data_IF_846666543709
#
_entry.id   IF_846666543709
#
_cell.length_a   1.000
_cell.length_b   1.000
_cell.length_c   1.000
_cell.angle_alpha   90.00
_cell.angle_beta   90.00
_cell.angle_gamma   90.00
#
_symmetry.space_group_name_H-M   'P 1'
#
loop_
_entity.id
_entity.type
_entity.pdbx_description
1 polymer ?
#
# COMPACT_ATOMS: atom_id res chain seq x y z
N UNK A 1 -19.69 -3.62 -22.17
CA UNK A 1 -20.36 -5.12 -22.47
C UNK A 1 -20.50 -5.95 -20.88
N UNK A 2 -21.28 -6.29 -20.12
CA UNK A 2 -20.77 -6.86 -18.74
C UNK A 2 -20.08 -8.45 -19.46
N UNK A 3 -19.18 -9.03 -18.50
CA UNK A 3 -18.36 -9.92 -18.97
C UNK A 3 -19.91 -11.23 -18.34
N UNK A 4 -20.09 -11.91 -19.14
CA UNK A 4 -20.91 -13.12 -19.37
C UNK A 4 -21.57 -13.71 -17.75
N UNK A 5 -20.35 -14.15 -16.97
CA UNK A 5 -20.42 -14.35 -15.80
C UNK A 5 -21.61 -13.15 -14.61
N UNK A 6 -21.43 -12.25 -14.85
CA UNK A 6 -21.92 -10.95 -14.28
C UNK A 6 -23.18 -11.09 -14.15
N UNK A 7 -23.72 -11.77 -15.56
CA UNK A 7 -25.48 -11.99 -15.48
C UNK A 7 -25.73 -13.05 -15.03
N UNK A 8 -24.90 -14.28 -14.74
CA UNK A 8 -25.14 -16.00 -14.25
C UNK A 8 -25.36 -15.58 -12.17
N UNK A 9 -25.03 -14.84 -11.97
CA UNK A 9 -24.40 -14.60 -10.43
C UNK A 9 -25.61 -13.45 -9.41
N UNK A 10 -26.42 -12.90 -10.29
CA UNK A 10 -26.83 -11.80 -10.05
C UNK A 10 -26.44 -10.63 -8.95
N UNK A 11 -25.18 -10.23 -9.21
CA UNK A 11 -24.46 -9.79 -8.11
C UNK A 11 -24.01 -8.09 -8.75
N UNK A 12 -24.19 -7.41 -8.47
CA UNK A 12 -23.49 -5.64 -8.29
C UNK A 12 -22.13 -5.69 -8.80
N UNK A 13 -21.40 -6.72 -8.36
CA UNK A 13 -20.03 -6.39 -8.09
C UNK A 13 -19.27 -6.31 -9.45
N UNK A 14 -18.48 -5.52 -9.39
CA UNK A 14 -17.30 -5.19 -11.20
C UNK A 14 -16.84 -6.48 -11.01
N UNK A 15 -16.86 -7.57 -11.54
CA UNK A 15 -16.42 -8.98 -11.85
C UNK A 15 -14.92 -8.76 -12.45
N UNK A 16 -14.63 -7.61 -13.41
CA UNK A 16 -13.72 -7.61 -14.40
C UNK A 16 -12.35 -7.57 -13.60
N UNK A 17 -12.34 -7.03 -12.29
CA UNK A 17 -11.31 -6.87 -12.21
C UNK A 17 -11.02 -8.13 -11.26
N UNK A 18 -11.74 -8.77 -10.96
CA UNK A 18 -11.86 -9.86 -9.55
C UNK A 18 -10.86 -10.39 -10.86
N UNK A 19 -11.84 -10.95 -12.23
CA UNK A 19 -11.04 -12.05 -13.16
C UNK A 19 -9.94 -11.84 -13.66
N UNK A 20 -9.49 -10.72 -13.85
CA UNK A 20 -8.05 -9.87 -14.32
C UNK A 20 -7.35 -10.59 -13.43
N UNK A 21 -7.46 -10.57 -12.50
CA UNK A 21 -6.76 -10.78 -11.22
C UNK A 21 -6.37 -12.33 -11.09
N UNK A 22 -7.33 -13.18 -11.21
CA UNK A 22 -7.62 -14.32 -10.75
C UNK A 22 -6.81 -15.07 -11.91
N UNK A 23 -6.82 -14.66 -13.14
CA UNK A 23 -6.30 -15.39 -14.39
C UNK A 23 -5.24 -14.74 -14.60
N UNK A 24 -4.41 -13.73 -13.75
CA UNK A 24 -2.37 -13.39 -13.65
C UNK A 24 -2.00 -14.36 -12.71
N UNK A 25 -3.06 -14.20 -11.18
CA UNK A 25 -2.50 -15.13 -10.64
C UNK A 25 -2.19 -16.76 -11.12
N UNK A 26 -2.99 -17.33 -11.70
CA UNK A 26 -2.94 -18.61 -12.60
C UNK A 26 -2.08 -18.74 -13.56
N UNK A 27 -1.67 -17.90 -14.56
CA UNK A 27 -1.05 -18.05 -15.39
C UNK A 27 0.82 -17.55 -14.56
N UNK A 28 0.26 -17.17 -13.85
CA UNK A 28 1.88 -16.88 -13.07
C UNK A 28 2.03 -18.22 -12.24
N UNK A 29 1.54 -18.64 -12.11
CA UNK A 29 1.46 -19.67 -11.24
C UNK A 29 2.19 -21.19 -11.83
N UNK A 30 1.05 -21.71 -13.34
CA UNK A 30 1.53 -22.22 -14.27
C UNK A 30 2.77 -22.07 -15.54
N UNK A 31 2.93 -20.92 -15.15
CA UNK A 31 4.06 -20.89 -16.40
C UNK A 31 5.25 -20.01 -15.45
N UNK A 32 5.59 -20.09 -14.86
CA UNK A 32 6.48 -19.31 -13.76
C UNK A 32 7.91 -19.06 -14.78
N UNK A 33 8.32 -19.99 -15.08
CA UNK A 33 9.82 -20.21 -16.01
C UNK A 33 9.60 -19.11 -16.86
N UNK A 34 8.52 -19.24 -17.58
CA UNK A 34 8.36 -18.14 -18.51
C UNK A 34 8.19 -16.60 -18.61
N UNK A 35 8.16 -16.26 -17.50
CA UNK A 35 7.56 -14.97 -16.62
C UNK A 35 9.23 -14.48 -15.44
N UNK A 36 9.52 -15.22 -15.40
CA UNK A 36 10.93 -14.46 -14.76
C UNK A 36 11.58 -13.93 -15.37
N UNK A 37 11.77 -13.88 -16.74
CA UNK A 37 12.27 -13.15 -18.10
C UNK A 37 11.66 -11.35 -17.30
N UNK A 38 10.38 -11.31 -17.12
CA UNK A 38 9.19 -10.12 -16.52
C UNK A 38 10.28 -9.42 -14.99
N UNK A 39 10.54 -10.08 -14.42
CA UNK A 39 10.95 -10.12 -13.14
C UNK A 39 12.14 -8.70 -13.12
N UNK A 40 12.85 -8.86 -13.59
CA UNK A 40 14.13 -7.48 -14.08
C UNK A 40 12.86 -6.80 -14.37
N UNK A 41 11.90 -6.24 -15.39
CA UNK A 41 11.84 -5.41 -15.88
C UNK A 41 10.28 -4.84 -15.32
N UNK A 42 9.36 -5.57 -14.70
CA UNK A 42 8.25 -5.69 -13.83
C UNK A 42 8.00 -4.38 -12.99
N UNK A 43 9.36 -4.33 -11.91
CA UNK A 43 9.21 -3.17 -10.90
C UNK A 43 9.97 -2.04 -11.29
N UNK A 44 10.07 -2.17 -12.50
CA UNK A 44 10.63 -0.87 -13.42
C UNK A 44 9.46 -0.21 -14.08
N UNK A 45 8.46 -1.05 -14.91
CA UNK A 45 7.51 -0.75 -15.66
C UNK A 45 6.34 -0.27 -14.80
N UNK A 46 6.40 -1.13 -13.55
CA UNK A 46 5.35 -0.56 -12.29
C UNK A 46 5.54 0.75 -11.78
N UNK A 47 6.56 1.01 -11.41
CA UNK A 47 7.07 2.48 -10.88
C UNK A 47 6.75 3.60 -11.90
N UNK A 48 7.10 3.53 -13.18
CA UNK A 48 6.31 4.35 -14.78
C UNK A 48 4.89 3.88 -14.93
N UNK A 49 4.12 3.20 -14.59
CA UNK A 49 2.73 3.33 -14.24
C UNK A 49 1.98 3.83 -13.41
N UNK A 50 2.83 3.56 -11.79
CA UNK A 50 2.89 4.56 -10.91
C UNK A 50 3.18 5.94 -10.93
N UNK A 51 4.37 6.69 -11.85
CA UNK A 51 4.20 7.85 -11.52
C UNK A 51 3.11 8.48 -12.46
N UNK A 52 2.82 7.63 -13.71
CA UNK A 52 1.90 8.66 -14.79
C UNK A 52 0.48 8.17 -14.14
N UNK A 53 -0.16 7.49 -13.12
CA UNK A 53 -1.62 7.66 -12.25
C UNK A 53 -1.03 8.88 -11.42
N UNK A 54 0.18 9.40 -10.75
CA UNK A 54 0.03 10.04 -9.97
C UNK A 54 0.03 11.40 -10.84
N UNK A 55 0.85 11.63 -11.89
CA UNK A 55 0.84 12.50 -12.63
C UNK A 55 -0.77 12.79 -13.18
N UNK A 56 -1.70 12.06 -13.77
CA UNK A 56 -2.99 12.36 -14.13
C UNK A 56 -3.78 12.72 -12.79
N UNK A 57 -3.83 11.95 -11.61
CA UNK A 57 -4.31 12.92 -10.32
C UNK A 57 -4.12 14.18 -10.53
N UNK A 58 -2.55 13.91 -10.15
CA UNK A 58 -1.98 15.30 -9.98
C UNK A 58 -3.07 16.66 -10.76
N UNK A 59 -2.79 15.96 -11.94
CA UNK A 59 -3.54 17.02 -13.25
C UNK A 59 -4.56 17.08 -13.10
N UNK A 60 -5.81 16.38 -12.34
CA UNK A 60 -6.50 16.18 -12.36
C UNK A 60 -7.00 17.29 -10.99
N UNK A 61 -6.52 17.30 -10.73
CA UNK A 61 -6.44 18.27 -9.24
C UNK A 61 -6.75 19.78 -9.49
N UNK A 62 -8.15 20.33 -8.76
CA UNK A 62 -7.82 21.57 -8.48
C UNK A 62 -7.05 22.24 -8.23
N UNK A 63 -6.72 22.96 -8.20
CA UNK A 63 -5.65 24.09 -6.96
C UNK A 63 -6.24 24.70 -6.39
N UNK A 64 -7.43 25.97 -6.62
CA UNK A 64 -8.30 26.42 -5.86
C UNK A 64 -8.60 25.36 -4.60
N UNK A 65 -9.25 24.32 -4.77
CA UNK A 65 -9.54 23.17 -3.86
C UNK A 65 -8.33 22.96 -2.70
N UNK A 66 -7.22 22.67 -3.53
CA UNK A 66 -6.32 22.19 -2.64
C UNK A 66 -6.01 23.54 -1.47
N UNK A 67 -5.81 24.78 -2.08
CA UNK A 67 -5.58 25.79 -1.41
C UNK A 67 -6.76 25.58 0.20
N UNK A 68 -7.77 26.11 -0.31
CA UNK A 68 -9.27 26.24 0.16
C UNK A 68 -9.81 24.97 1.06
N UNK A 69 -9.68 23.83 0.70
CA UNK A 69 -10.21 22.41 1.90
C UNK A 69 -8.81 21.64 2.18
N UNK A 70 -7.94 21.85 1.44
CA UNK A 70 -6.91 21.21 1.71
C UNK A 70 -6.62 21.39 2.92
N UNK A 71 -5.68 22.16 3.67
CA UNK A 71 -5.09 22.20 4.64
C UNK A 71 -6.65 21.75 5.94
N UNK A 72 -7.88 22.13 5.54
CA UNK A 72 -9.04 21.34 6.84
C UNK A 72 -8.49 20.05 6.59
N UNK A 73 -8.47 19.40 5.12
CA UNK A 73 -8.43 17.58 4.59
C UNK A 73 -7.10 17.28 5.67
N UNK A 74 -5.98 18.12 5.63
CA UNK A 74 -4.35 17.85 6.08
C UNK A 74 -4.66 17.66 7.42
N UNK A 75 -5.24 18.73 8.30
CA UNK A 75 -5.59 19.25 9.50
C UNK A 75 -6.25 17.46 9.88
N UNK A 76 -7.40 16.97 9.13
CA UNK A 76 -8.47 15.78 9.62
C UNK A 76 -7.03 14.53 9.81
N UNK A 77 -6.39 14.73 8.58
CA UNK A 77 -5.67 13.78 8.08
C UNK A 77 -4.55 13.58 9.50
N UNK A 78 -4.05 14.41 9.49
CA UNK A 78 -3.12 14.39 11.22
C UNK A 78 -3.68 14.16 12.30
N UNK A 79 -4.70 14.51 12.48
CA UNK A 79 -5.52 14.37 13.53
C UNK A 79 -5.70 12.56 13.67
N UNK A 80 -6.09 11.80 12.41
CA UNK A 80 -6.33 10.74 12.48
C UNK A 80 -5.19 9.54 12.91
N UNK A 81 -4.04 10.05 11.96
CA UNK A 81 -2.94 9.57 11.87
C UNK A 81 -2.41 9.38 13.66
N UNK A 82 -2.06 10.57 14.19
CA UNK A 82 -2.06 10.92 15.68
C UNK A 82 -2.85 9.99 16.32
N UNK A 83 -4.34 9.91 16.10
CA UNK A 83 -5.28 9.06 17.32
C UNK A 83 -4.61 7.35 16.73
N UNK A 84 -4.29 7.15 15.14
CA UNK A 84 -4.06 5.73 14.95
C UNK A 84 -2.51 5.54 15.91
N UNK A 85 -1.38 6.11 15.82
CA UNK A 85 -0.11 5.76 16.45
C UNK A 85 -0.46 5.80 18.24
N UNK A 86 -1.14 6.89 18.91
CA UNK A 86 -1.60 6.64 20.42
C UNK A 86 -2.05 5.81 20.64
N UNK A 87 -3.03 5.24 19.56
CA UNK A 87 -4.06 4.33 19.91
C UNK A 87 -3.03 2.92 19.97
N UNK A 88 -2.25 2.41 18.54
CA UNK A 88 -1.43 1.30 18.36
C UNK A 88 -0.11 1.43 19.78
N UNK A 89 0.11 2.16 20.19
CA UNK A 89 0.82 2.49 20.83
C UNK A 89 0.64 2.10 22.76
N UNK A 90 -0.70 2.95 22.95
CA UNK A 90 -1.62 2.58 23.87
C UNK A 90 -2.04 0.51 24.02
N UNK A 91 -2.24 0.53 22.94
CA UNK A 91 -2.57 -1.32 22.63
C UNK A 91 -1.04 -2.03 23.16
N UNK A 92 -0.49 -1.62 22.50
CA UNK A 92 1.23 -2.20 22.67
C UNK A 92 1.52 -2.02 24.44
N UNK A 93 1.50 -1.48 24.98
CA UNK A 93 1.44 -1.39 26.51
C UNK A 93 0.22 -2.03 27.18
N UNK A 94 -1.03 -2.31 26.79
CA UNK A 94 -1.92 -2.94 27.98
C UNK A 94 -1.93 -4.41 27.25
N UNK A 95 -1.75 -5.07 25.97
CA UNK A 95 -1.03 -6.32 25.66
C UNK A 95 0.46 -6.63 25.71
N UNK A 96 1.15 -5.72 26.36
CA UNK A 96 2.82 -6.32 26.00
C UNK A 96 3.57 -6.16 25.31
N UNK A 97 3.75 -5.46 24.63
CA UNK A 97 4.21 -6.24 22.76
C UNK A 97 5.05 -5.02 22.78
N UNK A 98 6.48 -5.24 22.13
CA UNK A 98 7.59 -4.65 21.99
C UNK A 98 7.23 -3.46 20.97
N UNK A 99 7.26 -2.14 21.82
CA UNK A 99 6.89 -0.78 21.32
C UNK A 99 7.62 -0.28 20.08
N UNK A 100 9.08 -0.92 19.77
CA UNK A 100 9.86 -0.69 18.54
C UNK A 100 9.03 -1.35 17.39
N UNK A 101 8.63 -3.04 17.89
CA UNK A 101 8.09 -3.50 16.88
C UNK A 101 6.92 -2.80 16.34
N UNK A 102 6.03 -2.14 17.36
CA UNK A 102 4.86 -1.44 16.88
C UNK A 102 4.75 -0.26 16.34
N UNK A 103 5.92 0.26 16.26
CA UNK A 103 6.23 1.71 15.97
C UNK A 103 6.61 1.53 14.85
N UNK A 104 7.54 0.57 14.00
CA UNK A 104 8.36 0.43 12.87
C UNK A 104 6.73 -0.76 12.41
N UNK A 105 6.24 -0.68 12.63
CA UNK A 105 5.03 -1.83 11.80
C UNK A 105 3.98 -0.59 11.46
N UNK A 106 3.69 0.24 12.21
CA UNK A 106 2.97 1.77 12.12
C UNK A 106 3.96 2.40 11.24
N UNK A 107 4.47 2.50 10.97
CA UNK A 107 5.60 3.20 9.93
C UNK A 107 5.64 2.81 8.47
N UNK A 108 5.77 1.55 8.80
CA UNK A 108 5.78 0.80 7.39
C UNK A 108 4.13 0.72 7.12
N UNK A 109 3.54 0.35 7.95
CA UNK A 109 1.82 0.75 7.38
C UNK A 109 1.40 1.72 6.63
N UNK A 110 1.72 2.93 6.80
CA UNK A 110 1.52 4.44 6.38
C UNK A 110 2.60 4.67 5.49
N UNK A 111 4.28 4.48 5.70
CA UNK A 111 4.87 5.32 4.89
C UNK A 111 5.69 4.16 3.79
N UNK A 112 5.84 2.78 4.14
CA UNK A 112 5.91 1.65 3.53
C UNK A 112 7.81 1.54 4.11
N UNK A 113 8.07 0.60 3.07
CA UNK A 113 9.03 -0.06 3.92
C UNK A 113 10.22 0.70 3.27
N UNK A 114 10.52 1.64 2.58
CA UNK A 114 11.33 3.15 2.29
C UNK A 114 11.19 3.50 3.08
N UNK A 115 10.77 3.55 4.45
CA UNK A 115 10.73 4.59 5.53
C UNK A 115 10.69 3.74 6.60
N UNK A 116 10.31 2.43 6.56
CA UNK A 116 10.44 1.54 7.83
C UNK A 116 11.45 1.28 7.74
N UNK A 117 12.01 0.37 6.90
CA UNK A 117 14.11 -0.56 6.92
C UNK A 117 14.82 0.31 7.89
N UNK A 118 15.00 1.83 7.32
CA UNK A 118 16.06 2.64 7.63
C UNK A 118 15.73 3.15 9.06
N UNK A 119 14.62 3.53 9.45
CA UNK A 119 13.97 4.01 10.26
C UNK A 119 13.86 2.46 11.60
N UNK A 120 14.08 1.23 11.01
CA UNK A 120 14.29 0.47 12.31
C UNK A 120 16.02 0.16 12.86
N UNK A 121 16.20 0.70 11.57
CA UNK A 121 17.80 0.70 11.44
C UNK A 121 18.81 1.71 12.56
N UNK A 122 18.07 2.77 12.15
CA UNK A 122 18.43 4.14 12.85
C UNK A 122 18.00 4.14 14.44
N UNK A 123 17.20 3.00 14.66
CA UNK A 123 16.63 2.99 16.38
C UNK A 123 17.51 1.49 16.83
N UNK A 124 18.52 1.33 16.17
CA UNK A 124 19.54 0.18 16.56
C UNK A 124 18.55 -1.03 16.65
N UNK A 125 17.60 -1.30 16.02
CA UNK A 125 16.72 -2.03 15.89
C UNK A 125 16.99 -3.50 14.20
N UNK A 126 18.16 -3.85 14.19
CA UNK A 126 18.62 -4.28 12.81
C UNK A 126 17.99 -5.30 12.90
N UNK A 127 17.33 -5.89 13.42
CA UNK A 127 16.52 -7.39 13.63
C UNK A 127 15.10 -6.75 13.17
N UNK A 128 14.51 -5.78 12.81
CA UNK A 128 13.51 -5.20 12.49
C UNK A 128 13.82 -5.00 11.25
N UNK A 129 14.38 -4.92 10.87
CA UNK A 129 14.95 -4.13 9.48
C UNK A 129 14.52 -5.57 8.17
N UNK A 130 14.33 -6.42 8.54
CA UNK A 130 14.69 -7.11 7.50
C UNK A 130 13.00 -7.52 7.68
N UNK A 131 12.01 -7.29 8.38
CA UNK A 131 10.56 -7.94 8.35
C UNK A 131 10.48 -5.96 8.06
N UNK A 132 10.49 -5.12 8.42
CA UNK A 132 9.92 -3.84 7.64
C UNK A 132 10.14 -3.63 6.03
N UNK A 133 11.89 -4.37 5.54
CA UNK A 133 11.31 -4.19 4.40
C UNK A 133 10.72 -5.70 3.43
N UNK A 134 9.90 -6.66 4.27
CA UNK A 134 9.17 -7.48 3.81
C UNK A 134 7.60 -6.36 3.32
N UNK A 135 7.58 -5.45 4.06
CA UNK A 135 6.12 -4.97 4.01
C UNK A 135 5.58 -4.44 2.72
N UNK A 136 6.15 -4.89 1.97
CA UNK A 136 6.20 -4.51 0.67
C UNK A 136 5.74 -5.23 -0.62
N UNK A 137 6.14 -6.92 0.19
CA UNK A 137 5.83 -8.17 -0.70
C UNK A 137 4.38 -8.60 0.29
#
# INVERSE_FOLDING_TARGET
MPPPLQNLLQTDLNLSLLLITIFAVVAANLFPKKLIALEKTSFSLGMWMMYVFLAVIGAATNIEQILSIGPSVLLFYITIMLFHFVFLVSLAKLFKLDVYEVVVSSAANIMGPSVAAPMAASMGRKKLVTPASLSEY
#
